data_IF_056738132483
#
_entry.id   IF_056738132483
#
_cell.length_a   1.000
_cell.length_b   1.000
_cell.length_c   1.000
_cell.angle_alpha   90.00
_cell.angle_beta   90.00
_cell.angle_gamma   90.00
#
_symmetry.space_group_name_H-M   'P 1'
#
loop_
_entity.id
_entity.type
_entity.pdbx_description
1 polymer ?
#
# COMPACT_ATOMS: atom_id res chain seq x y z
N UNK A 1 0.68 -4.71 -9.06
CA UNK A 1 0.63 -3.21 -10.17
C UNK A 1 1.50 -2.45 -9.58
N UNK A 2 2.58 -1.65 -10.03
CA UNK A 2 3.59 -1.00 -9.60
C UNK A 2 2.87 0.50 -9.41
N UNK A 3 3.36 1.33 -8.23
CA UNK A 3 2.90 2.72 -7.64
C UNK A 3 3.41 3.60 -7.44
N UNK A 4 4.21 3.98 -7.26
CA UNK A 4 5.05 5.04 -7.10
C UNK A 4 6.77 4.08 -6.75
N UNK A 5 6.83 3.38 -7.19
CA UNK A 5 8.16 2.47 -6.68
C UNK A 5 7.52 0.89 -5.92
N UNK A 6 6.22 1.72 -5.67
CA UNK A 6 5.52 0.17 -4.74
C UNK A 6 5.48 -0.71 -5.34
N UNK A 7 5.31 -2.27 -4.99
CA UNK A 7 4.27 -2.96 -6.16
C UNK A 7 2.93 -3.37 -4.73
N UNK A 8 1.99 -3.23 -5.19
CA UNK A 8 0.38 -3.32 -4.78
C UNK A 8 0.48 -4.95 -5.11
N UNK A 9 -0.11 -6.02 -4.67
CA UNK A 9 0.04 -7.51 -4.76
C UNK A 9 -1.91 -7.52 -4.01
N UNK A 10 -2.75 -7.53 -5.16
CA UNK A 10 -4.45 -8.03 -4.95
C UNK A 10 -4.14 -9.43 -4.57
N UNK A 11 -4.61 -9.66 -2.87
CA UNK A 11 -4.99 -11.39 -2.92
C UNK A 11 -6.83 -11.31 -2.73
N UNK A 12 -7.58 -12.52 -2.74
CA UNK A 12 -8.69 -13.06 -2.88
C UNK A 12 -8.84 -14.17 -2.51
N UNK A 13 -9.56 -13.82 -0.98
CA UNK A 13 -9.47 -14.92 -0.43
C UNK A 13 -11.31 -15.13 0.08
N UNK A 14 -11.93 -16.09 -0.37
CA UNK A 14 -13.18 -16.52 -0.28
C UNK A 14 -14.42 -15.21 -0.72
N UNK A 15 -14.99 -14.45 0.43
CA UNK A 15 -15.68 -13.47 0.27
C UNK A 15 -14.96 -12.19 1.08
N UNK A 16 -13.57 -12.19 0.88
CA UNK A 16 -13.09 -10.89 0.86
C UNK A 16 -11.64 -10.57 0.05
N UNK A 17 -11.21 -9.24 -0.33
CA UNK A 17 -10.52 -8.98 -0.93
C UNK A 17 -9.30 -8.29 0.03
N UNK A 18 -8.07 -8.36 0.20
CA UNK A 18 -6.97 -7.21 0.71
C UNK A 18 -5.77 -6.74 -0.49
N UNK A 19 -4.90 -5.30 -0.36
CA UNK A 19 -4.14 -5.59 -1.44
C UNK A 19 -2.51 -5.48 -0.20
N UNK A 20 -2.04 -6.11 -0.24
CA UNK A 20 -0.23 -5.95 0.07
C UNK A 20 0.34 -5.17 -0.47
N UNK A 21 1.22 -4.27 0.38
CA UNK A 21 2.22 -3.83 -0.37
C UNK A 21 3.58 -3.79 -0.64
N UNK A 22 4.24 -3.49 -1.59
CA UNK A 22 6.00 -3.82 -1.31
C UNK A 22 6.75 -2.62 -1.30
N UNK A 23 7.35 -2.05 -0.31
CA UNK A 23 8.48 -1.21 -0.47
C UNK A 23 9.08 -1.57 -1.43
N UNK A 24 9.73 0.21 -2.51
CA UNK A 24 11.07 -0.36 -3.18
C UNK A 24 12.30 -0.83 -2.18
N UNK A 25 12.17 -0.88 -1.06
CA UNK A 25 13.36 -1.69 -0.15
C UNK A 25 12.70 -3.09 0.04
N UNK A 26 11.85 -3.53 -0.65
CA UNK A 26 11.46 -5.07 -0.22
C UNK A 26 10.84 -4.97 0.86
N UNK A 27 9.97 -4.04 1.67
CA UNK A 27 9.51 -4.40 2.83
C UNK A 27 8.38 -4.83 2.51
N UNK A 28 7.61 -5.86 3.06
CA UNK A 28 6.02 -6.12 3.11
C UNK A 28 5.15 -5.54 4.11
N UNK A 29 4.26 -4.98 4.00
CA UNK A 29 2.65 -4.77 4.58
C UNK A 29 1.50 -5.03 3.88
N UNK A 30 0.84 -6.19 5.16
CA UNK A 30 0.17 -6.71 4.47
C UNK A 30 -1.44 -6.29 5.39
N UNK A 31 -2.32 -6.10 4.05
CA UNK A 31 -3.16 -5.65 4.12
C UNK A 31 -4.86 -6.97 4.95
N UNK A 32 -6.03 -6.81 5.43
CA UNK A 32 -6.62 -7.92 5.95
C UNK A 32 -7.67 -7.60 4.70
N UNK A 33 -8.49 -8.98 4.71
CA UNK A 33 -9.29 -9.28 3.95
C UNK A 33 -10.66 -8.42 4.56
N UNK A 34 -10.67 -7.35 3.97
CA UNK A 34 -11.60 -6.66 4.21
C UNK A 34 -12.62 -5.78 3.25
N UNK A 35 -12.05 -5.88 1.94
CA UNK A 35 -12.60 -5.58 0.80
C UNK A 35 -13.73 -6.13 0.31
N UNK A 36 -14.80 -5.42 -0.96
CA UNK A 36 -15.56 -6.03 -1.56
C UNK A 36 -15.25 -5.96 -3.14
N UNK A 37 -14.00 -4.97 -3.43
CA UNK A 37 -13.83 -5.11 -4.84
C UNK A 37 -11.88 -5.09 -4.65
N UNK A 38 -11.71 -5.07 -5.99
CA UNK A 38 -10.23 -5.19 -6.69
C UNK A 38 -9.65 -3.49 -6.41
N UNK A 39 -10.62 -2.70 -6.78
CA UNK A 39 -10.79 -0.81 -6.90
C UNK A 39 -10.41 -0.66 -5.56
N UNK A 40 -11.36 -0.79 -4.35
CA UNK A 40 -11.30 -0.32 -2.87
C UNK A 40 -9.99 -1.18 -2.74
N UNK A 41 -9.26 -2.40 -2.71
CA UNK A 41 -8.33 -2.88 -2.15
C UNK A 41 -7.23 -1.88 -2.91
N UNK A 42 -7.15 -1.73 -3.94
CA UNK A 42 -6.12 -1.10 -4.52
C UNK A 42 -6.11 0.20 -4.81
N UNK A 43 -7.32 1.23 -3.71
CA UNK A 43 -7.90 2.75 -3.64
C UNK A 43 -6.81 2.76 -2.34
N UNK A 44 -7.38 1.92 -1.28
CA UNK A 44 -7.07 1.55 0.18
C UNK A 44 -5.10 1.53 0.56
N UNK A 45 -4.71 0.57 -0.47
CA UNK A 45 -3.05 0.34 -0.69
C UNK A 45 -2.78 1.79 -1.49
N UNK A 46 -3.19 2.35 -2.29
CA UNK A 46 -2.70 3.38 -2.79
C UNK A 46 -2.40 4.88 -1.70
N UNK A 47 -3.38 5.14 -0.94
CA UNK A 47 -3.92 5.76 0.34
C UNK A 47 -2.83 5.62 1.18
N UNK A 48 -2.44 4.65 1.46
CA UNK A 48 -1.68 3.82 2.33
C UNK A 48 -0.22 4.24 2.16
N UNK A 49 0.49 4.11 0.56
CA UNK A 49 1.58 4.91 0.39
C UNK A 49 1.92 5.67 0.19
N UNK A 50 0.48 6.60 -0.34
CA UNK A 50 0.79 7.99 -0.49
C UNK A 50 1.25 8.87 1.31
N UNK A 51 0.35 8.06 1.96
CA UNK A 51 0.72 8.49 3.68
C UNK A 51 2.20 8.11 3.92
N UNK A 52 2.75 7.05 3.52
CA UNK A 52 4.26 6.57 3.48
C UNK A 52 5.23 8.00 3.52
N UNK A 53 4.95 7.87 1.94
CA UNK A 53 5.55 8.94 1.01
C UNK A 53 5.77 10.46 2.07
N UNK A 54 4.87 10.73 2.28
CA UNK A 54 4.50 12.25 2.99
C UNK A 54 5.02 11.91 4.21
N UNK A 55 4.81 10.88 4.98
CA UNK A 55 5.54 10.75 6.25
C UNK A 55 7.30 10.98 6.16
N UNK A 56 7.78 10.16 4.86
CA UNK A 56 9.46 10.02 4.76
C UNK A 56 9.26 11.47 4.04
N UNK A 57 8.79 12.16 3.40
CA UNK A 57 9.17 13.48 3.30
C UNK A 57 8.93 14.64 4.15
N UNK A 58 8.29 14.22 5.02
CA UNK A 58 8.04 15.13 6.63
C UNK A 58 9.28 15.30 7.08
N UNK A 59 9.95 13.90 7.42
CA UNK A 59 11.14 13.33 8.34
C UNK A 59 12.23 14.00 7.39
N UNK A 60 12.46 14.09 6.77
CA UNK A 60 13.65 14.28 5.79
C UNK A 60 13.57 16.38 5.32
N UNK A 61 12.72 16.66 5.34
CA UNK A 61 12.70 17.85 5.93
C UNK A 61 12.83 18.62 7.52
N UNK A 62 12.66 17.41 8.75
CA UNK A 62 12.72 18.16 9.26
C UNK A 62 14.57 17.83 9.86
N UNK A 63 15.31 16.94 9.10
CA UNK A 63 16.86 16.67 9.42
C UNK A 63 17.65 17.85 8.39
N UNK A 64 17.16 18.41 7.37
CA UNK A 64 17.67 19.57 6.31
C UNK A 64 17.89 20.75 6.42
#
# INVERSE_FOLDING_TARGET
MDYRGWKILIRREWNGIAADCVSPEGLMHTSPFCFQTEDQAAADARSFIEGQIRQAELLAAQVG
#
